data_IF_681721894665
#
_entry.id   IF_681721894665
#
_cell.length_a   1.000
_cell.length_b   1.000
_cell.length_c   1.000
_cell.angle_alpha   90.00
_cell.angle_beta   90.00
_cell.angle_gamma   90.00
#
_symmetry.space_group_name_H-M   'P 1'
#
loop_
_entity.id
_entity.type
_entity.pdbx_description
1 polymer ?
#
# COMPACT_ATOMS: atom_id res chain seq x y z
N UNK A 1 -3.19 4.50 42.01
CA UNK A 1 -2.72 5.54 40.83
C UNK A 1 -1.76 4.44 40.13
N UNK A 2 -1.26 4.22 40.33
CA UNK A 2 0.00 3.15 39.11
C UNK A 2 -0.04 2.50 38.79
N UNK A 3 -1.74 1.48 38.55
CA UNK A 3 -2.17 0.33 37.89
C UNK A 3 -2.76 1.36 36.65
N UNK A 4 -3.41 2.49 36.71
CA UNK A 4 -4.05 3.56 35.68
C UNK A 4 -2.31 4.07 34.73
N UNK A 5 -1.43 4.13 35.29
CA UNK A 5 -0.16 4.84 34.86
C UNK A 5 0.42 3.62 33.76
N UNK A 6 0.69 2.39 34.54
CA UNK A 6 0.73 1.57 33.68
C UNK A 6 -0.14 0.85 32.65
N UNK A 7 -1.54 1.28 32.60
CA UNK A 7 -2.64 0.95 31.57
C UNK A 7 -2.15 1.97 30.37
N UNK A 8 -2.16 3.46 30.92
CA UNK A 8 -1.49 4.24 29.92
C UNK A 8 -0.06 4.05 29.79
N UNK A 9 0.66 3.67 29.45
CA UNK A 9 2.22 3.69 29.24
C UNK A 9 1.77 2.41 28.31
N UNK A 10 1.45 1.55 28.79
CA UNK A 10 1.05 -0.03 27.63
C UNK A 10 0.10 0.69 26.34
N UNK A 11 -0.86 1.54 27.06
CA UNK A 11 -1.65 2.20 25.44
C UNK A 11 -0.41 2.88 24.62
N UNK A 12 0.32 3.70 24.79
CA UNK A 12 0.87 4.33 24.67
C UNK A 12 1.96 3.83 23.14
N UNK A 13 2.21 2.55 23.74
CA UNK A 13 3.51 1.90 22.97
C UNK A 13 2.71 1.10 21.70
N UNK A 14 0.81 1.22 21.78
CA UNK A 14 0.60 0.61 20.57
C UNK A 14 0.35 1.56 19.44
N UNK A 15 0.75 2.94 20.05
CA UNK A 15 0.31 4.32 18.53
C UNK A 15 1.43 3.98 18.14
N UNK A 16 2.54 3.19 18.05
CA UNK A 16 3.72 3.54 17.19
C UNK A 16 3.74 2.97 15.61
N UNK A 17 2.40 2.69 14.96
CA UNK A 17 2.15 1.86 14.01
C UNK A 17 2.77 3.13 12.57
N UNK A 18 4.04 3.85 12.64
CA UNK A 18 4.04 4.24 11.78
C UNK A 18 5.01 3.90 10.35
N UNK A 19 4.67 4.08 9.43
CA UNK A 19 4.63 3.34 8.67
C UNK A 19 6.35 3.97 7.83
N UNK A 20 7.24 3.11 7.05
CA UNK A 20 8.24 3.27 7.21
C UNK A 20 8.38 4.27 5.76
N UNK A 21 9.23 5.10 5.21
CA UNK A 21 8.58 5.48 3.93
C UNK A 21 9.80 4.17 2.94
N UNK A 22 9.70 4.72 1.65
CA UNK A 22 9.34 3.58 0.75
C UNK A 22 11.38 3.85 0.18
N UNK A 23 12.22 2.81 0.15
CA UNK A 23 13.25 2.77 -0.39
C UNK A 23 13.63 3.01 -1.98
N UNK A 24 14.57 4.09 -2.10
CA UNK A 24 14.34 5.43 -3.22
C UNK A 24 14.81 4.53 -4.61
N UNK A 25 14.95 3.06 -4.94
CA UNK A 25 14.84 1.85 -6.36
C UNK A 25 12.87 1.27 -6.41
N UNK A 26 12.24 2.10 -4.62
CA UNK A 26 10.81 1.52 -5.33
C UNK A 26 10.11 2.57 -4.92
N UNK A 27 10.26 3.84 -5.61
CA UNK A 27 9.78 5.00 -5.52
C UNK A 27 8.44 5.02 -6.81
N UNK A 28 9.17 4.34 -7.75
CA UNK A 28 8.59 3.79 -8.84
C UNK A 28 7.09 3.05 -8.64
N UNK A 29 6.67 2.47 -7.42
CA UNK A 29 5.58 2.15 -6.98
C UNK A 29 4.61 3.32 -6.80
N UNK A 30 4.73 4.48 -5.63
CA UNK A 30 4.31 5.36 -5.92
C UNK A 30 3.23 5.87 -6.77
N UNK A 31 2.15 6.17 -5.52
CA UNK A 31 0.85 6.47 -6.91
C UNK A 31 -0.75 5.90 -6.46
N UNK A 32 -1.83 6.42 -7.17
CA UNK A 32 -2.93 5.67 -7.62
C UNK A 32 -2.81 4.84 -8.79
N UNK A 33 -3.01 3.51 -8.32
CA UNK A 33 -3.50 2.30 -9.65
C UNK A 33 -4.44 1.84 -9.85
N UNK A 34 -5.01 1.71 -10.58
CA UNK A 34 -6.60 1.88 -11.12
C UNK A 34 -6.77 0.38 -12.23
N UNK A 35 -7.58 -0.48 -12.04
CA UNK A 35 -8.47 -1.39 -13.02
C UNK A 35 -9.97 -1.03 -12.77
N UNK A 36 -10.91 -1.70 -13.28
CA UNK A 36 -12.03 -1.70 -13.64
C UNK A 36 -12.82 -2.43 -12.05
N UNK A 37 -11.69 -3.11 -11.51
CA UNK A 37 -12.06 -3.84 -10.41
C UNK A 37 -11.50 -4.00 -8.96
N UNK A 38 -10.13 -2.72 -9.26
CA UNK A 38 -8.92 -2.73 -8.54
C UNK A 38 -8.28 -1.33 -8.44
N UNK A 39 -8.56 -0.91 -7.19
CA UNK A 39 -7.48 0.05 -6.84
C UNK A 39 -6.83 0.28 -5.80
N UNK A 40 -5.35 0.61 -5.67
CA UNK A 40 -4.10 0.34 -5.14
C UNK A 40 -3.79 1.87 -5.17
N UNK A 41 -3.44 2.44 -3.92
CA UNK A 41 -2.90 3.43 -3.25
C UNK A 41 -1.45 3.34 -2.80
N UNK A 42 -0.50 3.47 -2.90
CA UNK A 42 1.22 3.57 -2.60
C UNK A 42 1.20 4.60 -2.47
N UNK A 43 1.65 5.36 -0.87
CA UNK A 43 2.15 6.47 -0.63
C UNK A 43 4.09 6.37 -0.51
N UNK A 44 4.51 7.56 -0.45
CA UNK A 44 6.18 7.67 -0.52
C UNK A 44 6.13 7.13 1.01
N UNK A 45 5.55 7.92 1.75
CA UNK A 45 5.59 7.48 3.57
C UNK A 45 6.04 5.62 3.94
N UNK A 46 5.14 4.67 2.98
CA UNK A 46 4.77 3.76 2.86
C UNK A 46 3.37 3.03 3.77
N UNK A 47 2.83 4.09 3.32
CA UNK A 47 1.13 3.88 4.01
C UNK A 47 0.35 2.94 2.94
N UNK A 48 -0.54 2.25 2.51
CA UNK A 48 -0.72 1.26 1.37
C UNK A 48 -2.73 1.19 1.45
N UNK A 49 -3.24 1.64 0.99
CA UNK A 49 -4.72 1.23 0.44
C UNK A 49 -5.05 0.31 -0.59
N UNK A 50 -5.77 -0.53 -0.45
CA UNK A 50 -6.63 -1.52 -1.38
C UNK A 50 -7.55 -1.38 -1.25
N UNK A 51 -8.13 -1.71 -2.33
CA UNK A 51 -9.61 -2.15 -2.73
C UNK A 51 -9.67 -2.83 -4.07
N UNK A 52 -10.69 -3.93 -3.87
CA UNK A 52 -10.89 -4.79 -5.08
C UNK A 52 -12.12 -5.43 -5.17
N UNK A 53 -12.85 -5.59 -5.75
CA UNK A 53 -14.51 -6.49 -6.19
C UNK A 53 -14.10 -6.97 -6.79
N UNK A 54 -14.55 -8.25 -6.56
CA UNK A 54 -14.39 -9.74 -7.89
C UNK A 54 -15.17 -10.66 -6.92
N UNK A 55 -16.27 -11.04 -8.13
CA UNK A 55 -17.54 -11.85 -7.97
C UNK A 55 -18.46 -11.51 -7.38
N UNK A 56 -18.46 -10.37 -7.25
CA UNK A 56 -19.37 -9.32 -6.25
C UNK A 56 -19.16 -9.25 -4.75
N UNK A 57 -17.64 -9.50 -4.54
CA UNK A 57 -17.28 -9.82 -3.02
C UNK A 57 -16.27 -8.24 -3.14
N UNK A 58 -16.17 -7.35 -2.15
CA UNK A 58 -15.72 -6.47 -2.50
C UNK A 58 -14.37 -6.69 -0.80
N UNK A 59 -13.20 -6.72 -1.12
CA UNK A 59 -12.02 -6.57 0.09
C UNK A 59 -11.18 -5.49 -0.03
N UNK A 60 -10.87 -4.93 0.82
CA UNK A 60 -10.05 -3.79 1.74
C UNK A 60 -9.16 -4.13 2.49
N UNK A 61 -7.79 -3.52 1.89
CA UNK A 61 -6.31 -3.74 3.09
C UNK A 61 -6.29 -2.18 3.21
N UNK A 62 -5.76 -1.73 4.31
CA UNK A 62 -5.08 -0.67 4.72
C UNK A 62 -4.03 -0.80 5.39
N UNK A 63 -2.75 -0.58 5.19
CA UNK A 63 -1.50 -0.14 6.19
C UNK A 63 -0.59 0.34 5.87
N UNK A 64 0.43 -0.07 6.82
CA UNK A 64 2.13 0.02 6.56
C UNK A 64 2.34 -0.97 5.16
N UNK A 65 3.50 -0.44 4.47
CA UNK A 65 4.14 -1.12 3.79
C UNK A 65 5.20 -2.04 4.64
N UNK A 66 5.23 -3.30 4.98
CA UNK A 66 6.41 -3.78 6.06
C UNK A 66 7.70 -3.95 4.86
N UNK A 67 7.71 -4.87 3.62
CA UNK A 67 8.67 -5.01 2.96
C UNK A 67 8.27 -5.60 1.27
N UNK A 68 9.61 -5.26 0.80
CA UNK A 68 9.54 -6.10 -0.65
C UNK A 68 10.16 -7.21 -0.42
N UNK A 69 9.50 -8.43 -1.33
CA UNK A 69 10.30 -9.20 -1.41
C UNK A 69 10.35 -9.34 -2.73
N UNK A 70 12.16 -9.18 -3.46
CA UNK A 70 11.76 -8.66 -4.71
C UNK A 70 10.77 -7.46 -5.28
N UNK A 71 10.00 -7.74 -6.40
CA UNK A 71 9.05 -7.03 -6.56
C UNK A 71 7.48 -7.06 -6.13
N UNK A 72 7.09 -8.21 -4.94
CA UNK A 72 6.33 -8.18 -4.35
C UNK A 72 6.45 -7.58 -3.09
N UNK A 73 5.35 -7.13 -2.45
CA UNK A 73 5.28 -6.27 -1.64
C UNK A 73 4.10 -6.67 -0.53
N UNK A 74 4.09 -6.50 0.71
CA UNK A 74 4.01 -6.93 2.24
C UNK A 74 3.48 -5.71 3.00
N UNK A 75 1.81 -5.89 2.91
CA UNK A 75 1.54 -4.56 3.82
C UNK A 75 0.53 -5.25 4.91
N UNK A 76 0.72 -4.49 6.07
CA UNK A 76 -0.51 -5.07 7.37
C UNK A 76 0.44 -4.54 8.62
N UNK A 77 0.36 -5.01 9.75
CA UNK A 77 0.64 -4.35 11.49
C UNK A 77 0.62 -5.88 12.18
N UNK A 78 1.78 -5.87 12.65
CA UNK A 78 2.57 -7.36 13.49
C UNK A 78 2.21 -8.42 12.32
N UNK A 79 1.51 -9.37 12.57
CA UNK A 79 0.89 -10.23 12.74
C UNK A 79 -0.06 -10.62 11.63
N UNK A 80 -0.94 -9.58 11.15
CA UNK A 80 -1.47 -9.49 10.37
C UNK A 80 -1.33 -9.00 9.05
N UNK A 81 -1.07 -9.48 7.63
CA UNK A 81 -0.30 -9.52 6.90
C UNK A 81 -1.01 -9.81 5.44
N UNK A 82 -1.32 -8.86 4.09
CA UNK A 82 -1.15 -9.68 2.95
C UNK A 82 0.23 -9.05 2.05
N UNK A 83 0.04 -10.13 1.32
CA UNK A 83 1.42 -10.25 0.24
C UNK A 83 0.49 -10.16 -0.50
N UNK A 84 0.91 -8.84 -2.05
CA UNK A 84 0.75 -8.58 -3.17
C UNK A 84 1.50 -8.83 -3.86
N UNK A 85 1.07 -9.90 -4.60
CA UNK A 85 2.26 -10.45 -5.98
C UNK A 85 2.15 -9.39 -7.14
N UNK A 86 3.91 -9.53 -7.52
CA UNK A 86 4.04 -8.67 -8.39
C UNK A 86 4.42 -9.22 -9.79
N UNK A 87 3.69 -9.53 -10.72
CA UNK A 87 4.24 -10.04 -11.93
C UNK A 87 4.65 -8.99 -13.10
N UNK A 88 4.49 -7.92 -13.01
CA UNK A 88 5.06 -7.12 -13.93
C UNK A 88 5.50 -5.74 -12.86
N UNK A 89 6.80 -5.30 -12.82
CA UNK A 89 7.10 -3.86 -12.06
C UNK A 89 6.55 -2.75 -12.50
N UNK A 90 5.89 -1.88 -11.60
CA UNK A 90 5.78 -0.65 -12.21
C UNK A 90 6.90 -0.31 -13.81
N UNK A 91 6.33 0.11 -15.07
CA UNK A 91 7.01 0.62 -15.94
C UNK A 91 6.16 1.31 -17.11
N UNK A 92 6.61 2.20 -17.55
CA UNK A 92 6.21 3.16 -18.95
C UNK A 92 6.23 2.28 -20.21
N UNK A 93 4.95 2.08 -20.43
CA UNK A 93 4.36 2.10 -21.88
C UNK A 93 3.77 2.69 -22.66
N UNK A 94 4.32 3.26 -23.95
CA UNK A 94 3.46 3.93 -24.60
C UNK A 94 2.92 5.36 -24.24
N UNK A 95 3.41 6.05 -23.24
CA UNK A 95 3.14 7.21 -21.79
C UNK A 95 2.20 6.98 -21.10
N UNK A 96 2.37 5.80 -20.74
CA UNK A 96 1.16 5.12 -19.84
C UNK A 96 2.24 4.18 -18.43
N UNK A 97 1.89 4.75 -17.51
CA UNK A 97 2.48 3.68 -16.20
C UNK A 97 1.62 2.76 -16.20
N UNK A 98 2.06 1.32 -16.14
CA UNK A 98 1.29 0.24 -15.87
C UNK A 98 2.05 -0.99 -14.91
N UNK A 99 0.96 -1.86 -14.54
CA UNK A 99 2.05 -2.75 -13.36
C UNK A 99 0.88 -3.91 -13.30
N UNK A 100 1.69 -4.98 -12.90
CA UNK A 100 0.62 -6.17 -12.48
C UNK A 100 0.53 -6.67 -11.55
N UNK A 101 -0.36 -6.46 -10.69
CA UNK A 101 -0.79 -7.48 -9.14
C UNK A 101 -1.70 -8.10 -9.46
N UNK A 102 -1.21 -9.02 -8.10
CA UNK A 102 -2.62 -10.13 -8.14
C UNK A 102 -2.83 -10.78 -9.39
N UNK A 103 -2.62 -10.75 -10.83
CA UNK A 103 -2.89 -11.13 -12.15
C UNK A 103 -3.73 -9.81 -12.81
N UNK A 104 -3.82 -8.61 -11.68
CA UNK A 104 -4.60 -7.71 -12.45
C UNK A 104 -3.73 -6.72 -13.18
N UNK A 105 -3.90 -6.16 -14.26
CA UNK A 105 -3.10 -4.69 -14.94
C UNK A 105 -3.87 -3.86 -14.05
N UNK A 106 -2.92 -3.06 -13.88
CA UNK A 106 -2.98 -1.48 -13.05
C UNK A 106 -2.53 -0.69 -14.07
N UNK A 107 -3.48 0.48 -14.35
CA UNK A 107 -2.37 1.84 -14.70
C UNK A 107 -2.74 2.81 -13.76
N UNK A 108 -1.51 3.64 -13.84
CA UNK A 108 -1.26 5.03 -12.47
C UNK A 108 -2.13 5.72 -13.15
N UNK A 109 -3.07 6.39 -12.24
CA UNK A 109 -3.59 7.61 -12.27
C UNK A 109 -3.07 8.88 -12.56
N UNK A 110 -2.73 9.56 -13.94
CA UNK A 110 -2.10 10.62 -14.45
C UNK A 110 -2.66 11.83 -12.66
N UNK A 111 -1.40 12.25 -12.05
CA UNK A 111 -2.24 13.30 -11.19
C UNK A 111 -2.65 14.62 -12.21
N UNK A 112 -3.85 14.95 -11.69
CA UNK A 112 -4.22 16.15 -12.35
C UNK A 112 -3.44 16.96 -11.40
N UNK A 113 -2.39 17.92 -12.24
CA UNK A 113 -2.50 19.09 -10.67
C UNK A 113 -2.80 19.57 -10.54
N UNK A 114 -3.65 19.91 -9.15
CA UNK A 114 -4.82 20.77 -8.25
C UNK A 114 -4.05 21.41 -8.15
N UNK A 115 -3.66 22.81 -8.59
CA UNK A 115 -3.06 23.94 -8.36
C UNK A 115 -3.99 24.62 -7.46
N UNK A 116 -3.64 24.88 -6.54
CA UNK A 116 -3.79 25.55 -5.27
C UNK A 116 -3.84 27.27 -5.26
#
# INVERSE_FOLDING_TARGET
MKFKLYTIALLLLLLTACSKPLPEIKLNYVGEWQSKEMVLLILEDGSVAYKRLKGGVTTSVNGPLKEFVGDDFVVGFLFLTTTFKVSESPHELDGQWQMVVDGVRLFRVNEKKVDF
#
